data_IF_949292106042
#
_entry.id   IF_949292106042
#
_cell.length_a   1.000
_cell.length_b   1.000
_cell.length_c   1.000
_cell.angle_alpha   90.00
_cell.angle_beta   90.00
_cell.angle_gamma   90.00
#
_symmetry.space_group_name_H-M   'P 1'
#
loop_
_entity.id
_entity.type
_entity.pdbx_description
1 polymer ?
#
# COMPACT_ATOMS: atom_id res chain seq x y z
N UNK A 1 5.68 7.65 35.67
CA UNK A 1 5.09 8.42 34.71
C UNK A 1 5.37 8.10 32.95
N UNK A 2 3.76 7.46 32.24
CA UNK A 2 4.20 6.84 31.41
C UNK A 2 4.06 7.65 30.36
N UNK A 3 5.43 7.54 29.48
CA UNK A 3 5.50 8.43 28.25
C UNK A 3 4.27 7.90 27.34
N UNK A 4 2.94 8.64 26.30
CA UNK A 4 2.34 8.29 25.76
C UNK A 4 3.06 7.94 24.51
N UNK A 5 3.17 7.08 23.98
CA UNK A 5 4.02 6.38 22.92
C UNK A 5 2.93 7.47 21.73
N UNK A 6 3.91 8.15 21.23
CA UNK A 6 2.48 8.91 20.04
C UNK A 6 3.44 8.08 18.85
N UNK A 7 2.20 7.49 18.21
CA UNK A 7 2.45 6.48 16.54
C UNK A 7 2.59 7.55 15.49
N UNK A 8 3.57 7.59 14.79
CA UNK A 8 3.28 8.52 13.64
C UNK A 8 3.41 7.73 12.55
N UNK A 9 2.81 7.94 11.43
CA UNK A 9 2.46 7.35 9.85
C UNK A 9 2.71 7.90 8.98
N UNK A 10 2.74 9.44 8.92
CA UNK A 10 3.29 10.81 8.19
C UNK A 10 4.32 10.13 6.85
N UNK A 11 5.20 9.81 7.63
CA UNK A 11 6.08 9.24 6.30
C UNK A 11 5.42 8.07 5.65
N UNK A 12 4.39 6.88 6.35
CA UNK A 12 4.29 6.14 4.99
C UNK A 12 3.45 6.90 4.35
N UNK A 13 2.16 7.30 4.76
CA UNK A 13 1.16 8.00 4.33
C UNK A 13 1.63 9.21 3.07
N UNK A 14 2.81 9.75 3.41
CA UNK A 14 3.92 10.33 2.28
C UNK A 14 4.30 9.96 1.35
N UNK A 15 4.88 8.42 1.27
CA UNK A 15 5.31 7.55 0.65
C UNK A 15 4.28 7.00 -0.50
N UNK A 16 2.97 6.77 0.32
CA UNK A 16 1.73 6.27 -0.57
C UNK A 16 1.03 7.43 -1.30
N UNK A 17 0.89 8.62 -0.89
CA UNK A 17 0.85 9.42 -2.08
C UNK A 17 1.46 9.85 -2.83
N UNK A 18 3.11 9.69 -3.04
CA UNK A 18 4.28 9.51 -4.10
C UNK A 18 4.01 8.40 -5.27
N UNK A 19 3.69 6.91 -4.77
CA UNK A 19 3.32 6.35 -5.48
C UNK A 19 2.20 6.29 -6.29
N UNK A 20 1.10 7.38 -5.27
CA UNK A 20 -0.25 6.84 -6.14
C UNK A 20 -0.10 8.08 -7.31
N UNK A 21 0.98 9.49 -7.03
CA UNK A 21 1.00 10.10 -8.05
C UNK A 21 1.78 9.47 -9.08
N UNK A 22 2.52 9.00 -8.99
CA UNK A 22 3.52 7.94 -9.86
C UNK A 22 2.71 6.86 -10.61
N UNK A 23 1.49 6.10 -10.15
CA UNK A 23 1.08 5.63 -11.03
C UNK A 23 0.18 6.02 -12.19
N UNK A 24 -0.52 7.10 -11.41
CA UNK A 24 -1.23 7.61 -12.55
C UNK A 24 -0.54 8.61 -13.24
N UNK A 25 0.96 9.44 -13.91
CA UNK A 25 1.92 10.29 -14.57
C UNK A 25 1.90 8.65 -15.49
N UNK A 26 2.45 7.55 -14.67
CA UNK A 26 2.49 6.02 -15.68
C UNK A 26 1.66 5.59 -16.66
N UNK A 27 0.33 5.80 -16.24
CA UNK A 27 -0.82 5.74 -17.09
C UNK A 27 -1.24 6.27 -17.86
N UNK A 28 -0.80 7.66 -17.74
CA UNK A 28 -1.10 8.84 -18.17
C UNK A 28 -0.20 9.03 -20.09
N UNK A 29 1.19 8.66 -19.51
CA UNK A 29 1.93 8.75 -20.50
C UNK A 29 1.83 6.97 -21.39
N UNK A 30 1.35 5.94 -20.61
CA UNK A 30 1.00 4.87 -21.50
C UNK A 30 -0.17 5.18 -22.33
N UNK A 31 -0.65 5.90 -22.01
CA UNK A 31 -2.51 5.51 -22.47
C UNK A 31 -2.80 5.77 -23.96
N UNK A 32 -1.54 5.96 -25.10
CA UNK A 32 -2.12 5.35 -26.46
C UNK A 32 -1.50 4.00 -26.67
N UNK A 33 -0.96 3.58 -25.92
CA UNK A 33 -0.36 2.32 -26.05
C UNK A 33 -1.55 1.22 -25.46
N UNK A 34 -1.79 1.83 -24.24
CA UNK A 34 -2.97 1.09 -23.18
C UNK A 34 -3.88 2.11 -22.20
N UNK A 35 -4.96 2.09 -23.59
CA UNK A 35 -6.21 2.81 -23.23
C UNK A 35 -6.25 2.54 -21.77
N UNK A 36 -6.60 1.09 -21.30
CA UNK A 36 -7.96 0.48 -20.59
C UNK A 36 -6.43 -0.17 -19.28
N UNK A 37 -5.22 0.88 -19.16
CA UNK A 37 -4.28 0.09 -18.84
C UNK A 37 -4.38 0.67 -17.27
N UNK A 38 -4.36 -0.30 -16.46
CA UNK A 38 -4.43 -0.76 -14.99
C UNK A 38 -3.38 -0.69 -14.34
N UNK A 39 -2.50 -0.47 -12.77
CA UNK A 39 -1.99 0.30 -11.99
C UNK A 39 -2.60 -0.28 -10.79
N UNK A 40 -1.98 -1.32 -10.34
CA UNK A 40 -2.39 -1.78 -9.11
C UNK A 40 -1.43 -1.28 -7.81
N UNK A 41 -1.80 -0.71 -6.73
CA UNK A 41 -0.54 -0.44 -5.73
C UNK A 41 -1.24 -1.34 -4.43
N UNK A 42 -0.19 -1.81 -3.78
CA UNK A 42 -0.26 -2.68 -2.35
C UNK A 42 -0.10 -1.50 -1.40
N UNK A 43 -1.27 -1.56 -0.23
CA UNK A 43 -1.35 -0.42 0.57
C UNK A 43 -0.80 -0.99 1.98
N UNK A 44 -0.28 -2.05 2.24
CA UNK A 44 0.48 -3.05 3.34
C UNK A 44 1.84 -3.36 2.83
N UNK A 45 2.89 -2.55 2.53
CA UNK A 45 3.92 -2.90 2.44
C UNK A 45 5.01 -3.64 3.63
N UNK A 46 5.04 -3.27 4.89
CA UNK A 46 5.74 -2.89 5.83
C UNK A 46 4.75 -3.51 7.68
N UNK A 47 4.98 -4.37 7.79
CA UNK A 47 4.67 -5.08 9.27
C UNK A 47 5.87 -4.58 10.14
N UNK A 48 5.83 -4.36 11.39
CA UNK A 48 6.85 -4.22 12.29
C UNK A 48 5.92 -4.24 13.74
N UNK A 49 7.13 -5.18 14.19
CA UNK A 49 6.49 -5.59 16.00
C UNK A 49 7.58 -4.74 16.77
N UNK A 50 7.16 -4.06 17.86
CA UNK A 50 7.44 -3.12 18.20
C UNK A 50 8.02 -4.26 19.77
N UNK A 51 9.12 -3.34 20.30
CA UNK A 51 9.79 -4.05 21.12
C UNK A 51 10.90 -3.08 21.92
N UNK A 52 10.43 -2.65 23.63
CA UNK A 52 11.06 -1.24 23.87
C UNK A 52 10.64 -0.17 22.63
N UNK A 53 10.16 0.26 22.35
CA UNK A 53 10.34 1.11 21.13
C UNK A 53 10.66 1.35 20.08
N UNK A 54 11.04 0.07 19.80
CA UNK A 54 12.23 -0.02 18.28
C UNK A 54 11.27 -0.73 17.38
N UNK A 55 10.97 -1.18 16.48
CA UNK A 55 10.78 -2.09 15.35
C UNK A 55 11.98 -3.05 15.23
N UNK A 56 11.51 -3.92 15.78
CA UNK A 56 12.93 -4.96 15.51
C UNK A 56 12.61 -6.02 14.05
N UNK A 57 11.42 -6.10 13.89
CA UNK A 57 11.39 -7.12 12.74
C UNK A 57 10.51 -6.65 11.37
N UNK A 58 11.32 -6.12 10.30
CA UNK A 58 10.36 -5.53 9.43
C UNK A 58 10.13 -6.41 8.28
N UNK A 59 8.63 -7.09 8.89
CA UNK A 59 8.39 -7.83 7.49
C UNK A 59 7.68 -7.44 6.32
N UNK A 60 8.39 -7.67 5.42
CA UNK A 60 7.84 -7.29 4.39
C UNK A 60 6.75 -8.16 3.63
N UNK A 61 5.01 -7.62 3.67
CA UNK A 61 4.15 -8.79 3.15
C UNK A 61 4.09 -8.12 1.57
N UNK A 62 4.48 -8.84 0.68
CA UNK A 62 4.04 -8.67 -0.63
C UNK A 62 2.67 -9.54 -1.01
N UNK A 63 1.79 -8.80 -1.42
CA UNK A 63 0.52 -9.75 -1.94
C UNK A 63 0.79 -10.06 -3.25
N UNK A 64 1.48 -11.30 -3.51
CA UNK A 64 1.47 -11.61 -4.38
C UNK A 64 0.08 -12.17 -5.05
N UNK A 65 -0.74 -11.39 -6.03
CA UNK A 65 -1.65 -12.24 -6.43
C UNK A 65 -1.54 -12.54 -7.64
N UNK A 66 -2.23 -13.49 -7.80
CA UNK A 66 -1.76 -14.27 -8.78
C UNK A 66 -3.11 -14.37 -9.81
N UNK A 67 -4.16 -13.29 -9.75
CA UNK A 67 -5.27 -13.18 -10.45
C UNK A 67 -5.50 -11.66 -9.93
N UNK A 68 -6.28 -10.86 -11.08
CA UNK A 68 -6.88 -9.59 -10.18
C UNK A 68 -8.14 -10.43 -10.17
N UNK A 69 -9.05 -10.03 -9.36
CA UNK A 69 -10.45 -10.39 -9.01
C UNK A 69 -11.04 -9.52 -8.50
N UNK A 70 -12.42 -9.03 -9.78
CA UNK A 70 -12.96 -7.88 -9.27
C UNK A 70 -13.87 -7.90 -7.79
N UNK A 71 -13.91 -7.26 -6.94
CA UNK A 71 -14.60 -6.64 -5.09
C UNK A 71 -16.58 -6.68 -6.18
N UNK A 72 -16.38 -7.78 -6.96
CA UNK A 72 -17.70 -7.82 -7.23
C UNK A 72 -18.07 -9.06 -7.02
N UNK A 73 -18.43 -9.90 -6.20
CA UNK A 73 -19.22 -11.21 -6.24
C UNK A 73 -19.58 -11.07 -4.07
N UNK A 74 -20.46 -10.08 -3.65
CA UNK A 74 -22.09 -10.48 -3.41
C UNK A 74 -22.15 -11.17 -2.43
N UNK A 75 -22.87 -10.63 -1.44
CA UNK A 75 -23.17 -11.02 0.12
C UNK A 75 -24.16 -11.94 -0.44
N UNK A 76 -24.51 -13.30 0.10
CA UNK A 76 -26.01 -13.57 0.82
C UNK A 76 -25.37 -15.24 1.36
N UNK A 77 -25.32 -14.79 2.65
CA UNK A 77 -25.66 -15.47 4.02
C UNK A 77 -25.13 -15.07 5.34
#
# INVERSE_FOLDING_TARGET
MVSQVSHDASASALGYLYQAKWALLELFRGSSERPDGAISLELHDDVAWEVADRPVDLLQTKLHQRSTRTLGDRDDD
#
